data_IF_338791873639
#
_entry.id   IF_338791873639
#
_cell.length_a   1.000
_cell.length_b   1.000
_cell.length_c   1.000
_cell.angle_alpha   90.00
_cell.angle_beta   90.00
_cell.angle_gamma   90.00
#
_symmetry.space_group_name_H-M   'P 1'
#
loop_
_entity.id
_entity.type
_entity.pdbx_description
1 polymer ?
#
# COMPACT_ATOMS: atom_id res chain seq x y z
N UNK A 1 -30.52 10.24 13.51
CA UNK A 1 -30.51 8.64 13.38
C UNK A 1 -30.97 8.46 11.73
N UNK A 2 -29.76 7.73 11.04
CA UNK A 2 -30.11 7.31 9.74
C UNK A 2 -30.33 5.93 9.80
N UNK A 3 -32.13 5.71 9.46
CA UNK A 3 -32.27 3.81 9.38
C UNK A 3 -32.07 3.59 8.59
N UNK A 4 -30.70 2.34 8.83
CA UNK A 4 -30.75 1.55 7.65
C UNK A 4 -31.38 0.62 6.89
N UNK A 5 -31.74 0.96 5.75
CA UNK A 5 -32.46 0.33 4.54
C UNK A 5 -32.92 -1.17 4.76
N UNK A 6 -33.81 -1.89 4.97
CA UNK A 6 -34.04 -3.18 4.88
C UNK A 6 -34.80 -3.89 2.94
N UNK A 7 -34.10 -5.38 2.65
CA UNK A 7 -34.34 -5.85 1.49
C UNK A 7 -36.13 -5.82 1.92
N UNK A 8 -36.50 -6.62 0.82
CA UNK A 8 -38.02 -7.51 0.56
C UNK A 8 -37.94 -8.21 1.28
N UNK A 9 -37.15 -8.78 2.19
CA UNK A 9 -36.51 -10.18 3.00
C UNK A 9 -36.00 -9.77 4.31
N UNK A 10 -36.76 -8.53 4.57
CA UNK A 10 -36.15 -7.99 6.05
C UNK A 10 -34.45 -7.64 6.27
N UNK A 11 -33.98 -8.23 5.74
CA UNK A 11 -32.36 -8.33 5.59
C UNK A 11 -31.76 -6.91 5.28
N UNK A 12 -30.73 -6.17 6.34
CA UNK A 12 -30.12 -4.79 5.52
C UNK A 12 -29.36 -5.26 4.37
N UNK A 13 -30.04 -3.93 3.53
CA UNK A 13 -29.50 -3.95 1.98
C UNK A 13 -27.51 -3.68 2.14
N UNK A 14 -26.89 -4.08 1.37
CA UNK A 14 -25.65 -3.82 1.20
C UNK A 14 -25.60 -2.37 1.02
N UNK A 15 -24.28 -2.09 1.96
CA UNK A 15 -24.99 -0.38 1.61
C UNK A 15 -23.64 0.44 0.75
N UNK A 16 -23.81 -0.45 -0.37
CA UNK A 16 -23.17 -0.55 -1.83
C UNK A 16 -22.10 -1.24 -2.25
N UNK A 17 -21.68 -1.03 -3.78
CA UNK A 17 -20.10 -1.62 -3.95
C UNK A 17 -18.97 -1.14 -3.80
N UNK A 18 -19.27 -0.09 -3.46
CA UNK A 18 -18.16 1.04 -3.38
C UNK A 18 -16.96 0.25 -2.75
N UNK A 19 -15.47 0.98 -2.49
CA UNK A 19 -14.66 0.39 -2.12
C UNK A 19 -14.51 1.49 -1.01
N UNK A 20 -14.90 0.89 0.25
CA UNK A 20 -14.69 1.33 1.43
C UNK A 20 -13.28 1.94 2.23
N UNK A 21 -13.30 3.22 1.80
CA UNK A 21 -12.09 3.38 3.04
C UNK A 21 -12.15 3.46 4.27
N UNK A 22 -11.95 2.08 4.70
CA UNK A 22 -11.75 1.45 6.14
C UNK A 22 -10.27 1.88 6.55
N UNK A 23 -10.58 2.10 8.09
CA UNK A 23 -9.15 2.04 8.78
C UNK A 23 -9.13 1.39 9.47
N UNK A 24 -9.61 -0.75 8.81
CA UNK A 24 -9.43 -1.70 9.52
C UNK A 24 -8.90 -2.15 8.05
N UNK A 25 -7.91 -3.30 8.65
CA UNK A 25 -7.51 -3.84 7.51
C UNK A 25 -8.16 -5.86 7.62
N UNK A 26 -8.40 -6.40 7.42
CA UNK A 26 -8.95 -7.83 7.39
C UNK A 26 -7.63 -8.57 6.76
N UNK A 27 -7.60 -9.68 7.61
CA UNK A 27 -6.08 -10.71 7.63
C UNK A 27 -6.90 -11.83 7.90
N UNK A 28 -6.52 -12.90 7.50
CA UNK A 28 -6.61 -14.49 8.22
C UNK A 28 -5.47 -14.36 9.18
N UNK A 29 -5.98 -14.96 10.13
CA UNK A 29 -4.90 -15.67 11.51
C UNK A 29 -3.46 -15.56 11.31
N UNK A 30 -3.24 -16.70 10.08
CA UNK A 30 -2.03 -16.90 10.24
C UNK A 30 -1.03 -15.54 9.27
N UNK A 31 -1.57 -14.63 8.66
CA UNK A 31 -0.97 -13.13 8.11
C UNK A 31 -0.63 -12.52 9.55
N UNK A 32 -1.71 -12.76 9.97
CA UNK A 32 -1.74 -11.12 11.59
C UNK A 32 -0.39 -11.73 12.55
N UNK A 33 -0.58 -13.39 12.51
CA UNK A 33 0.35 -13.73 13.44
C UNK A 33 1.68 -14.00 13.04
N UNK A 34 1.86 -13.77 11.52
CA UNK A 34 3.31 -13.53 11.10
C UNK A 34 3.64 -12.40 11.25
N UNK A 35 2.77 -11.52 10.62
CA UNK A 35 3.15 -9.89 11.13
C UNK A 35 3.98 -9.70 12.23
N UNK A 36 2.76 -10.70 13.46
CA UNK A 36 3.41 -10.55 14.75
C UNK A 36 5.12 -10.49 14.84
N UNK A 37 4.82 -11.84 14.65
CA UNK A 37 6.11 -12.57 14.90
C UNK A 37 7.52 -11.74 13.92
N UNK A 38 7.27 -11.41 12.36
CA UNK A 38 8.33 -10.12 12.61
C UNK A 38 8.04 -8.58 12.68
N UNK A 39 7.15 -7.92 13.44
CA UNK A 39 7.28 -6.91 14.07
C UNK A 39 8.24 -7.20 15.37
N UNK A 40 7.88 -8.35 16.24
CA UNK A 40 8.82 -8.58 17.72
C UNK A 40 10.08 -8.92 17.31
N UNK A 41 10.48 -9.19 16.35
CA UNK A 41 11.81 -9.47 16.24
C UNK A 41 12.84 -8.60 15.59
N UNK A 42 11.97 -7.15 14.99
CA UNK A 42 12.67 -6.34 15.05
C UNK A 42 12.13 -5.06 15.97
N UNK A 43 11.36 -5.48 16.92
CA UNK A 43 10.84 -4.98 18.73
C UNK A 43 10.25 -3.26 17.86
N UNK A 44 9.81 -3.58 17.25
CA UNK A 44 8.46 -2.59 16.29
C UNK A 44 7.05 -2.98 16.61
N UNK A 45 6.19 -2.43 16.31
CA UNK A 45 5.01 -2.69 16.19
C UNK A 45 4.49 -3.64 15.10
N UNK A 46 3.19 -3.79 14.56
CA UNK A 46 2.29 -4.71 13.97
C UNK A 46 2.31 -3.90 12.48
N UNK A 47 1.88 -2.21 13.45
CA UNK A 47 1.52 -1.38 12.80
C UNK A 47 2.19 -0.63 11.91
N UNK A 48 3.82 -0.04 12.46
CA UNK A 48 5.19 0.21 12.14
C UNK A 48 5.63 -0.93 10.75
N UNK A 49 4.92 -2.13 11.33
CA UNK A 49 5.66 -3.00 10.21
C UNK A 49 4.65 -2.41 8.86
N UNK A 50 3.76 -2.64 8.96
CA UNK A 50 2.66 -2.65 7.90
C UNK A 50 2.89 -1.33 7.12
N UNK A 51 3.15 0.08 7.79
CA UNK A 51 4.22 1.12 7.22
C UNK A 51 5.31 1.10 6.63
N UNK A 52 6.21 0.44 6.98
CA UNK A 52 7.40 0.33 6.14
C UNK A 52 7.36 -0.49 5.44
N UNK A 53 6.56 -1.21 5.09
CA UNK A 53 6.36 -2.91 4.06
C UNK A 53 5.67 -1.43 2.44
N UNK A 54 4.71 -0.47 2.91
CA UNK A 54 4.57 0.26 2.72
C UNK A 54 5.45 1.79 1.45
N UNK A 55 6.45 1.68 2.51
CA UNK A 55 7.27 2.88 2.32
C UNK A 55 8.27 2.52 1.58
N UNK A 56 9.01 1.00 1.78
CA UNK A 56 9.94 0.27 1.15
C UNK A 56 9.84 0.49 -0.25
N UNK A 57 8.39 0.42 -1.28
CA UNK A 57 8.34 0.26 -2.25
C UNK A 57 8.42 1.89 -3.09
N UNK A 58 8.50 3.06 -1.82
CA UNK A 58 8.48 4.35 -2.03
C UNK A 58 10.26 4.96 -2.28
N UNK A 59 10.84 4.03 -1.20
CA UNK A 59 12.59 3.96 -1.32
C UNK A 59 13.42 3.57 -2.45
N UNK A 60 12.59 2.38 -3.49
CA UNK A 60 13.13 1.90 -4.44
C UNK A 60 12.82 2.94 -5.69
N UNK A 61 11.49 3.61 -5.36
CA UNK A 61 11.58 4.43 -6.36
C UNK A 61 11.86 5.90 -6.60
N UNK A 62 12.41 6.13 -4.92
CA UNK A 62 13.12 7.78 -5.01
C UNK A 62 14.24 6.87 -5.31
N UNK A 63 14.81 5.66 -5.14
CA UNK A 63 17.14 5.80 -5.14
C UNK A 63 16.63 5.99 -6.76
N UNK A 64 15.90 4.79 -7.77
CA UNK A 64 15.87 5.17 -9.45
C UNK A 64 15.44 6.68 -9.78
N UNK A 65 14.61 7.47 -9.00
CA UNK A 65 14.56 8.72 -9.43
C UNK A 65 15.48 9.43 -9.29
N UNK A 66 16.80 9.30 -7.94
CA UNK A 66 17.95 10.07 -7.90
C UNK A 66 19.44 9.59 -8.91
N UNK A 67 19.21 8.27 -9.20
CA UNK A 67 20.26 8.05 -10.53
C UNK A 67 19.59 8.43 -11.74
N UNK A 68 18.51 8.97 -11.86
CA UNK A 68 18.36 9.78 -12.81
C UNK A 68 18.28 11.39 -13.20
N UNK A 69 18.55 11.59 -11.84
CA UNK A 69 19.16 12.88 -11.68
C UNK A 69 20.36 13.06 -11.92
N UNK A 70 20.93 12.26 -11.38
CA UNK A 70 22.91 12.40 -11.65
C UNK A 70 23.18 12.09 -12.85
N UNK A 71 22.31 11.61 -13.97
CA UNK A 71 22.72 11.52 -15.29
C UNK A 71 23.06 12.91 -16.29
N UNK A 72 23.62 12.64 -17.29
CA UNK A 72 23.91 14.08 -18.10
C UNK A 72 22.91 14.60 -18.80
N UNK A 73 22.33 15.99 -18.51
CA UNK A 73 21.25 16.50 -19.45
C UNK A 73 21.45 16.11 -20.74
N UNK A 74 22.86 15.59 -21.28
CA UNK A 74 22.42 14.65 -22.64
C UNK A 74 22.26 13.44 -22.86
N UNK A 75 21.83 12.72 -22.13
CA UNK A 75 21.13 11.38 -21.68
C UNK A 75 20.30 11.08 -21.62
N UNK A 76 19.56 12.35 -22.32
CA UNK A 76 17.93 12.24 -21.76
C UNK A 76 17.44 10.66 -22.45
N UNK A 77 17.54 9.64 -22.85
CA UNK A 77 17.04 8.37 -23.35
C UNK A 77 17.17 7.62 -22.27
N UNK A 78 18.10 7.73 -21.44
CA UNK A 78 18.31 6.96 -20.30
C UNK A 78 17.83 7.66 -18.78
N UNK A 79 17.60 8.94 -19.00
CA UNK A 79 16.49 9.26 -17.98
C UNK A 79 15.17 8.63 -18.33
N UNK A 80 14.41 8.81 -19.69
CA UNK A 80 13.27 8.31 -19.99
C UNK A 80 13.50 6.87 -19.16
N UNK A 81 14.50 6.30 -19.79
CA UNK A 81 14.60 4.74 -18.81
C UNK A 81 14.61 4.68 -17.62
N UNK A 82 15.10 5.26 -16.65
CA UNK A 82 14.85 5.09 -15.28
C UNK A 82 13.34 5.91 -14.88
N UNK A 83 12.86 6.46 -15.29
CA UNK A 83 11.60 7.17 -14.99
C UNK A 83 10.46 6.38 -15.47
N UNK A 84 10.73 5.40 -16.93
CA UNK A 84 9.67 3.93 -16.77
C UNK A 84 9.83 2.87 -15.73
N UNK A 85 11.18 2.76 -15.43
CA UNK A 85 11.69 1.74 -14.52
C UNK A 85 10.98 2.08 -12.90
N UNK A 86 10.73 3.63 -12.87
CA UNK A 86 10.27 3.84 -11.72
C UNK A 86 8.54 3.93 -11.23
N UNK A 87 8.14 3.99 -12.93
CA UNK A 87 6.61 3.96 -12.61
C UNK A 87 6.10 2.47 -12.89
N UNK A 88 6.96 1.26 -12.66
CA UNK A 88 6.64 -0.11 -13.26
C UNK A 88 6.37 -0.71 -11.41
N UNK A 89 7.05 0.41 -10.47
CA UNK A 89 7.21 -0.11 -9.30
C UNK A 89 6.39 0.59 -7.96
N UNK A 90 5.59 1.73 -9.11
CA UNK A 90 3.93 2.22 -8.22
C UNK A 90 3.05 1.66 -8.86
#
# INVERSE_FOLDING_TARGET
>A
MIKQPRNEKGKFVLKGEEERKVRTVRLTDSTWNKLGEMAKQRCITRTELIEELLEQNNDEVIRILKEALTLKANAGGAIKEKIRQALLLL
#
